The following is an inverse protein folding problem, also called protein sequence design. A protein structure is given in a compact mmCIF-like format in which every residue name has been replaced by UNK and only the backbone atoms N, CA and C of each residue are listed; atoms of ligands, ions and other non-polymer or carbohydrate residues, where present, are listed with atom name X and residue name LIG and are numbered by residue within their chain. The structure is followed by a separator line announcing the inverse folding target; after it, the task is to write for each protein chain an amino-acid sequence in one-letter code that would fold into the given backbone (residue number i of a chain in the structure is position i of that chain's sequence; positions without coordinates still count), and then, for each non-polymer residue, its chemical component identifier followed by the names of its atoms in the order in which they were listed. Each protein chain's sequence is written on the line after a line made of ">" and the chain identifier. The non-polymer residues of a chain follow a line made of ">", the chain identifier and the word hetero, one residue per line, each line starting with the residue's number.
data_IF_077761462006
#
_entry.id   IF_077761462006
#
_cell.length_a   1.000
_cell.length_b   1.000
_cell.length_c   1.000
_cell.angle_alpha   90.00
_cell.angle_beta   90.00
_cell.angle_gamma   90.00
#
_symmetry.space_group_name_H-M   'P 1'
#
loop_
_entity.id
_entity.type
_entity.pdbx_description
1 polymer ?
#
# COMPACT_ATOMS: atom_id res chain seq x y z
N UNK A 1 30.92 6.46 -9.21
CA UNK A 1 29.54 6.32 -9.33
C UNK A 1 28.89 7.48 -8.35
N UNK A 2 28.49 8.70 -8.69
CA UNK A 2 28.23 10.06 -7.92
C UNK A 2 26.82 9.71 -7.74
N UNK A 3 26.11 9.78 -6.53
CA UNK A 3 24.90 9.77 -6.08
C UNK A 3 24.83 11.34 -5.58
N UNK A 4 23.95 12.06 -6.55
CA UNK A 4 23.50 13.47 -5.36
C UNK A 4 22.12 13.59 -4.84
N UNK A 5 21.98 13.52 -3.72
CA UNK A 5 20.69 13.34 -2.88
C UNK A 5 20.54 14.88 -2.51
N UNK A 6 19.10 15.03 -3.03
CA UNK A 6 18.64 16.57 -2.94
C UNK A 6 17.44 16.43 -1.72
N UNK A 7 18.03 17.01 -0.52
CA UNK A 7 17.46 16.68 0.61
C UNK A 7 15.76 17.54 1.18
N UNK A 8 15.74 18.41 0.03
CA UNK A 8 14.52 19.23 -0.33
C UNK A 8 14.48 20.73 1.12
N UNK A 9 13.01 21.04 1.37
CA UNK A 9 13.26 22.23 2.41
C UNK A 9 12.76 21.57 3.76
N UNK A 10 11.74 20.23 3.36
CA UNK A 10 11.45 19.41 4.80
C UNK A 10 12.00 18.23 5.42
N UNK A 11 13.15 18.25 6.75
CA UNK A 11 13.37 16.70 6.96
C UNK A 11 13.11 15.88 7.41
N UNK A 12 11.40 16.19 7.25
CA UNK A 12 10.35 15.35 7.85
C UNK A 12 9.93 14.82 6.61
N UNK A 13 9.43 15.39 5.81
CA UNK A 13 9.47 14.49 3.88
C UNK A 13 10.47 13.72 3.85
N UNK A 14 11.81 14.21 3.79
CA UNK A 14 12.66 13.82 3.34
C UNK A 14 13.24 12.20 3.90
N UNK A 15 13.11 12.30 5.09
CA UNK A 15 12.87 11.42 6.26
C UNK A 15 11.74 10.36 5.66
N UNK A 16 10.60 10.36 5.75
CA UNK A 16 9.57 9.64 5.20
C UNK A 16 10.13 9.27 4.19
N UNK A 17 10.19 9.67 3.09
CA UNK A 17 10.79 9.64 1.75
C UNK A 17 11.96 8.11 1.55
N UNK A 18 13.04 8.48 2.66
CA UNK A 18 14.05 7.67 2.62
C UNK A 18 13.53 6.42 3.16
N UNK A 19 12.62 6.77 3.96
CA UNK A 19 11.92 5.47 4.68
C UNK A 19 11.62 4.27 3.63
N UNK A 20 10.10 4.80 2.99
CA UNK A 20 9.33 4.66 2.15
C UNK A 20 10.51 3.84 0.75
N UNK A 21 11.47 4.59 0.16
CA UNK A 21 12.57 3.89 -0.56
C UNK A 21 13.25 2.68 -0.52
N UNK A 22 13.67 2.99 0.95
CA UNK A 22 14.13 1.47 1.95
C UNK A 22 13.46 0.28 1.73
N UNK A 23 11.76 0.67 2.25
CA UNK A 23 11.08 -0.37 2.35
C UNK A 23 11.04 -0.85 0.95
N UNK A 24 10.98 -0.33 -0.34
CA UNK A 24 10.70 -1.24 -1.03
C UNK A 24 12.38 -1.93 -1.73
N UNK A 25 13.21 -1.55 -1.37
CA UNK A 25 14.60 -1.95 -1.47
C UNK A 25 14.80 -3.21 -0.51
N UNK A 26 13.90 -2.75 0.56
CA UNK A 26 13.95 -4.48 1.47
C UNK A 26 12.94 -5.43 1.08
N UNK A 27 11.77 -5.16 0.63
CA UNK A 27 10.64 -6.09 -0.58
C UNK A 27 11.41 -6.75 -1.46
N UNK A 28 12.64 -5.81 -2.52
CA UNK A 28 13.00 -6.64 -3.25
C UNK A 28 13.79 -7.59 -3.24
N UNK A 29 14.80 -7.50 -1.61
CA UNK A 29 15.44 -8.58 -1.68
C UNK A 29 14.86 -9.33 -0.13
N UNK A 30 14.05 -9.41 0.25
CA UNK A 30 13.37 -10.22 1.43
C UNK A 30 13.28 -12.03 0.44
N UNK A 31 13.56 -12.77 1.21
CA UNK A 31 13.65 -14.27 0.89
C UNK A 31 13.66 -14.43 -0.99
N UNK A 32 13.29 -13.72 -1.61
CA UNK A 32 13.62 -14.09 -3.08
C UNK A 32 13.25 -12.50 -3.86
N UNK A 33 13.82 -12.62 -5.17
CA UNK A 33 13.50 -11.36 -6.27
C UNK A 33 11.47 -11.65 -6.85
N UNK A 34 10.91 -12.54 -6.68
CA UNK A 34 9.63 -12.36 -6.76
C UNK A 34 8.94 -11.11 -5.93
N UNK A 35 8.23 -10.58 -7.48
CA UNK A 35 7.73 -9.07 -7.38
C UNK A 35 6.33 -9.38 -6.69
N UNK A 36 6.22 -8.42 -5.38
CA UNK A 36 4.97 -8.04 -4.77
C UNK A 36 4.05 -7.29 -5.88
N UNK A 37 3.03 -7.44 -5.66
CA UNK A 37 2.12 -6.52 -7.03
C UNK A 37 2.18 -4.70 -6.31
N UNK A 38 2.29 -3.80 -7.11
CA UNK A 38 2.66 -2.83 -6.96
C UNK A 38 1.78 -1.85 -6.33
N UNK A 39 0.78 -2.19 -6.04
CA UNK A 39 -0.52 -1.29 -4.84
C UNK A 39 0.31 -1.86 -3.30
N UNK A 40 0.26 -3.09 -3.30
CA UNK A 40 0.56 -3.95 -1.74
C UNK A 40 2.59 -3.12 -1.87
N UNK A 41 3.17 -3.03 -3.04
CA UNK A 41 4.53 -2.61 -2.39
C UNK A 41 4.34 -1.30 -1.93
N UNK A 42 3.80 -0.14 -2.97
CA UNK A 42 3.49 1.19 -1.95
C UNK A 42 2.63 1.44 -1.02
N UNK A 43 1.54 0.07 -0.78
CA UNK A 43 0.82 0.22 0.43
C UNK A 43 1.74 -0.31 1.47
N UNK A 44 2.75 -1.48 1.72
CA UNK A 44 3.64 -1.82 2.80
C UNK A 44 4.68 -0.33 2.99
N UNK A 45 5.55 0.19 1.86
CA UNK A 45 6.01 1.44 2.21
C UNK A 45 5.44 2.54 2.51
N UNK A 46 4.47 2.61 2.08
CA UNK A 46 3.78 4.02 2.50
C UNK A 46 3.03 3.98 4.46
N UNK A 47 2.51 2.79 4.38
CA UNK A 47 2.68 2.16 6.21
C UNK A 47 3.83 2.47 7.14
N UNK A 48 5.13 1.63 6.30
CA UNK A 48 5.94 2.13 7.32
C UNK A 48 6.48 3.11 7.43
N UNK A 49 6.39 3.86 6.48
CA UNK A 49 6.62 5.44 6.73
C UNK A 49 6.18 5.67 7.66
N UNK A 50 5.11 5.64 7.34
CA UNK A 50 4.13 6.26 8.52
C UNK A 50 4.15 5.82 10.07
N UNK A 51 4.49 4.89 10.18
CA UNK A 51 4.85 4.15 11.84
C UNK A 51 6.09 4.70 12.08
N UNK A 52 7.16 4.58 11.28
CA UNK A 52 8.71 4.74 11.40
C UNK A 52 9.05 6.27 11.97
N UNK A 53 8.67 7.12 11.12
CA UNK A 53 8.78 8.88 10.49
C UNK A 53 7.71 9.84 11.22
N UNK A 54 6.94 9.34 12.43
CA UNK A 54 5.90 9.93 12.77
C UNK A 54 5.85 11.71 13.02
N UNK A 55 6.71 12.07 12.96
CA UNK A 55 7.02 13.25 12.69
C UNK A 55 6.49 13.65 11.17
N UNK A 56 6.51 12.90 10.06
CA UNK A 56 5.50 13.79 8.95
C UNK A 56 4.53 13.37 8.67
N UNK A 57 3.41 14.33 8.51
CA UNK A 57 2.67 14.18 8.20
C UNK A 57 1.63 13.78 6.36
N UNK A 58 2.80 13.51 6.05
CA UNK A 58 2.55 13.37 4.65
C UNK A 58 1.81 12.45 3.99
N UNK A 59 2.03 10.76 4.82
CA UNK A 59 1.29 9.79 4.17
C UNK A 59 0.14 9.84 4.92
N UNK A 60 -0.38 10.68 6.25
CA UNK A 60 -1.74 10.55 6.63
C UNK A 60 -2.64 11.79 5.39
N UNK A 61 -1.75 12.64 5.02
CA UNK A 61 -2.33 13.61 4.51
C UNK A 61 -2.88 12.90 3.07
N UNK A 62 -2.04 12.39 2.38
CA UNK A 62 -2.39 11.07 0.97
C UNK A 62 -3.50 10.24 1.53
N UNK A 63 -3.29 9.43 2.66
CA UNK A 63 -4.73 8.64 2.98
C UNK A 63 -6.14 9.97 3.90
N UNK A 64 -6.22 10.89 3.84
CA UNK A 64 -7.05 11.79 3.86
C UNK A 64 -7.42 12.06 2.83
N UNK A 65 -7.05 12.54 1.48
CA UNK A 65 -7.04 12.97 0.26
C UNK A 65 -6.88 11.90 -0.43
N UNK A 66 -7.17 10.65 -0.39
CA UNK A 66 -7.38 9.61 -1.24
C UNK A 66 -8.60 9.31 -0.95
N UNK A 67 -9.26 9.29 0.43
CA UNK A 67 -10.17 8.99 0.91
C UNK A 67 -11.58 10.59 0.65
N UNK A 68 -10.78 11.59 0.61
CA UNK A 68 -11.98 12.31 0.22
C UNK A 68 -12.26 12.69 -1.72
N UNK A 69 -11.16 11.71 -2.19
CA UNK A 69 -11.74 11.72 -3.25
C UNK A 69 -12.36 10.71 -3.77
N UNK A 70 -12.38 9.46 -2.96
CA UNK A 70 -13.20 8.13 -3.30
C UNK A 70 -14.58 8.75 -2.93
N UNK A 71 -14.44 9.60 -1.79
CA UNK A 71 -16.86 9.43 -1.02
C UNK A 71 -16.60 10.50 -2.49
N UNK A 72 -15.96 11.53 -3.32
CA UNK A 72 -16.15 12.53 -4.33
C UNK A 72 -16.61 11.61 -5.90
N UNK A 73 -15.88 10.64 -5.97
CA UNK A 73 -16.31 10.48 -7.18
C UNK A 73 -16.50 8.75 -7.41
N UNK A 74 -16.88 8.06 -6.35
CA UNK A 74 -16.91 6.76 -5.99
C UNK A 74 -16.23 5.72 -6.85
N UNK A 75 -15.05 6.35 -7.63
CA UNK A 75 -14.18 5.23 -8.42
C UNK A 75 -12.97 5.44 -7.70
N UNK A 76 -12.21 4.22 -7.68
CA UNK A 76 -11.01 3.69 -7.40
C UNK A 76 -9.95 3.28 -8.22
N UNK A 77 -10.24 3.96 -9.44
CA UNK A 77 -9.50 3.73 -11.12
C UNK A 77 -9.14 2.44 -11.11
N UNK A 78 -9.07 1.79 -12.71
CA UNK A 78 -9.00 0.93 -13.40
C UNK A 78 -7.78 0.36 -13.26
N UNK A 79 -6.87 1.41 -12.97
CA UNK A 79 -5.53 0.92 -12.63
C UNK A 79 -4.89 0.29 -11.12
N UNK A 80 -5.69 0.72 -10.46
CA UNK A 80 -5.82 0.39 -8.66
C UNK A 80 -4.81 -1.54 -8.69
N UNK A 81 -5.33 -2.41 -9.45
CA UNK A 81 -4.58 -3.67 -8.90
C UNK A 81 -3.98 -4.06 -10.60
N UNK A 82 -3.35 -2.61 -11.17
CA UNK A 82 -3.01 -3.08 -12.49
C UNK A 82 -1.17 -3.29 -12.40
N UNK A 83 -0.50 -2.97 -13.13
CA UNK A 83 1.06 -3.12 -13.01
C UNK A 83 1.93 -2.00 -13.00
N UNK A 84 1.10 -0.63 -12.14
CA UNK A 84 1.34 0.54 -11.86
C UNK A 84 0.11 1.08 -11.58
N UNK A 85 0.33 1.49 -10.34
CA UNK A 85 -0.67 2.81 -9.76
C UNK A 85 0.02 4.10 -9.65
N UNK A 86 -1.31 4.89 -9.36
CA UNK A 86 -1.21 6.47 -9.79
C UNK A 86 -0.74 6.60 -8.09
N UNK A 87 -0.15 7.96 -8.26
CA UNK A 87 0.82 8.42 -6.83
C UNK A 87 -0.98 8.86 -5.58
N UNK A 88 -2.13 8.61 -6.15
CA UNK A 88 -3.15 9.42 -4.86
C UNK A 88 -3.95 7.61 -4.39
N UNK A 89 -3.37 6.66 -5.24
CA UNK A 89 -3.61 5.31 -4.74
C UNK A 89 -2.92 4.79 -3.53
N UNK A 90 -1.83 5.20 -3.61
CA UNK A 90 -0.71 5.23 -2.09
C UNK A 90 -1.43 5.30 -0.74
N UNK A 91 -2.27 6.46 -0.77
CA UNK A 91 -3.08 6.69 0.64
C UNK A 91 -4.36 5.73 0.64
N UNK A 92 -5.09 5.03 -0.42
CA UNK A 92 -5.58 3.75 -0.26
C UNK A 92 -5.07 2.54 -0.23
N UNK A 93 -4.12 2.25 -0.72
CA UNK A 93 -3.10 1.19 -0.98
C UNK A 93 -2.53 1.22 1.08
N UNK A 94 -1.90 2.02 1.35
CA UNK A 94 -1.59 2.13 2.57
C UNK A 94 -2.45 1.98 4.00
N UNK A 95 -3.80 2.31 3.48
CA UNK A 95 -5.03 1.71 4.06
C UNK A 95 -5.41 0.64 4.36
N UNK A 96 -5.95 0.13 3.29
CA UNK A 96 -5.89 -1.41 3.40
C UNK A 96 -4.62 -2.12 3.36
N UNK A 97 -3.55 -1.95 4.01
CA UNK A 97 -2.35 -2.61 4.26
C UNK A 97 -2.71 -2.55 5.83
N UNK A 98 -2.97 -1.32 6.14
CA UNK A 98 -2.57 -0.86 8.00
C UNK A 98 -4.23 -2.04 8.32
N UNK A 99 -5.57 -1.78 7.68
CA UNK A 99 -6.37 -2.93 8.00
C UNK A 99 -6.14 -4.19 7.90
N UNK A 100 -5.54 -4.62 6.63
CA UNK A 100 -5.12 -6.46 7.13
C UNK A 100 -4.09 -6.48 8.07
N UNK A 101 -2.82 -5.83 8.39
CA UNK A 101 -2.07 -5.93 9.54
C UNK A 101 -2.52 -6.36 10.66
N UNK A 102 -3.74 -5.08 10.65
CA UNK A 102 -4.33 -4.98 12.21
C UNK A 102 -5.35 -6.00 12.74
N UNK A 103 -6.29 -6.25 11.60
CA UNK A 103 -6.69 -7.49 11.33
C UNK A 103 -5.88 -8.88 11.97
N UNK A 104 -4.98 -9.22 10.74
CA UNK A 104 -4.37 -10.26 11.39
C UNK A 104 -2.57 -10.34 10.79
N UNK A 105 -1.87 -9.81 11.59
CA UNK A 105 -0.27 -9.48 11.42
C UNK A 105 0.36 -10.94 11.00
N UNK A 106 0.37 -11.97 11.54
CA UNK A 106 0.59 -13.06 11.34
C UNK A 106 0.47 -13.68 9.99
N UNK A 107 -1.15 -13.62 10.02
CA UNK A 107 -1.61 -14.08 8.51
C UNK A 107 -1.02 -13.04 7.46
N UNK A 108 -0.92 -11.56 7.59
CA UNK A 108 -0.44 -11.13 6.65
C UNK A 108 1.44 -11.56 6.15
N UNK A 109 1.97 -11.53 7.58
CA UNK A 109 3.42 -12.00 7.34
C UNK A 109 3.50 -13.20 6.36
N UNK A 110 2.56 -14.42 6.62
CA UNK A 110 2.57 -15.63 6.02
C UNK A 110 2.29 -15.69 4.62
N UNK A 111 1.54 -14.07 4.16
CA UNK A 111 0.38 -13.94 2.72
C UNK A 111 2.16 -12.97 2.06
N UNK A 112 2.48 -12.80 2.98
CA UNK A 112 4.25 -11.87 2.02
C UNK A 112 5.11 -13.01 1.77
N UNK A 113 5.29 -13.84 2.41
CA UNK A 113 6.38 -15.11 2.38
C UNK A 113 5.67 -15.56 1.66
N UNK A 114 4.25 -15.95 1.15
CA UNK A 114 3.99 -17.12 0.21
C UNK A 114 4.05 -16.54 -1.45
N UNK A 115 3.92 -14.81 -1.44
CA UNK A 115 4.23 -14.09 -2.57
C UNK A 115 5.52 -14.36 -2.99
N UNK A 116 6.60 -14.32 -1.83
CA UNK A 116 7.77 -14.37 -2.46
C UNK A 116 8.62 -15.60 -2.80
N UNK A 117 7.45 -16.63 -2.38
CA UNK A 117 7.69 -18.31 -2.66
C UNK A 117 7.29 -18.56 -3.89
N UNK A 118 6.47 -17.52 -4.98
CA UNK A 118 6.03 -17.50 -6.17
C UNK A 118 4.43 -18.21 -6.30
N UNK A 119 3.53 -17.96 -5.01
CA UNK A 119 1.92 -18.06 -5.00
C UNK A 119 1.89 -16.19 -5.67
N UNK A 120 0.59 -16.33 -6.69
CA UNK A 120 -0.18 -15.87 -7.23
C UNK A 120 -0.43 -14.75 -6.37
N UNK A 121 -0.58 -13.32 -5.58
CA UNK A 121 -0.86 -12.76 -4.65
C UNK A 121 -2.15 -13.09 -4.24
N UNK A 122 -3.34 -12.70 -5.58
CA UNK A 122 -4.81 -13.08 -5.21
C UNK A 122 -5.18 -14.19 -4.90
N UNK A 123 -4.50 -14.95 -5.16
CA UNK A 123 -4.59 -16.73 -4.66
C UNK A 123 -3.79 -16.76 -3.24
N UNK A 124 -2.90 -16.33 -2.75
CA UNK A 124 -2.83 -16.12 -1.72
C UNK A 124 -3.59 -15.34 -0.71
N UNK A 125 -4.10 -13.89 -1.28
CA UNK A 125 -5.15 -12.90 -0.51
C UNK A 125 -6.59 -13.93 -0.22
N UNK A 126 -6.76 -14.68 -1.53
CA UNK A 126 -8.16 -16.06 -0.83
C UNK A 126 -7.77 -16.84 0.33
N UNK A 127 -6.90 -17.53 -0.21
CA UNK A 127 -6.50 -18.37 0.85
C UNK A 127 -5.83 -17.56 2.35
N UNK A 128 -5.74 -16.90 2.50
CA UNK A 128 -4.99 -16.31 4.04
C UNK A 128 -6.28 -15.57 4.62
N UNK A 129 -6.77 -14.86 3.32
CA UNK A 129 -7.95 -13.57 4.25
C UNK A 129 -9.56 -14.11 4.04
N UNK A 130 -9.74 -15.07 3.13
CA UNK A 130 -10.90 -15.21 2.27
C UNK A 130 -11.22 -14.55 1.51
N UNK A 131 -10.53 -14.07 1.24
CA UNK A 131 -11.35 -12.71 0.25
C UNK A 131 -10.62 -12.36 -1.15
N UNK A 132 -11.80 -11.96 -2.28
CA UNK A 132 -10.78 -11.51 -3.33
C UNK A 132 -10.35 -10.19 -3.63
N UNK A 133 -9.41 -9.75 -4.52
CA UNK A 133 -9.38 -8.27 -4.74
C UNK A 133 -10.05 -7.95 -5.13
N UNK A 134 -11.81 -7.39 -5.35
CA UNK A 134 -12.59 -6.85 -5.55
C UNK A 134 -13.12 -7.02 -4.44
N UNK A 135 -13.80 -7.70 -3.28
CA UNK A 135 -14.32 -7.84 -2.27
C UNK A 135 -13.17 -6.98 -1.32
N UNK A 136 -12.25 -7.19 -1.07
CA UNK A 136 -11.00 -6.40 -0.60
C UNK A 136 -11.22 -4.92 -0.22
N UNK A 137 -11.53 -4.62 -2.00
CA UNK A 137 -11.76 -3.12 -2.07
C UNK A 137 -13.64 -2.66 -2.03
N UNK A 138 -14.28 -3.58 -1.64
CA UNK A 138 -15.44 -3.54 -1.65
C UNK A 138 -15.49 -3.08 0.12
N UNK A 139 -14.97 -4.02 1.09
CA UNK A 139 -14.70 -4.08 2.31
C UNK A 139 -14.26 -2.78 2.78
N UNK A 140 -12.68 -2.42 2.02
CA UNK A 140 -12.26 -0.91 2.53
C UNK A 140 -13.72 0.33 1.83
N UNK A 141 -14.05 0.08 0.94
CA UNK A 141 -14.94 1.03 0.86
C UNK A 141 -16.17 0.99 1.84
N UNK A 142 -16.63 -0.10 2.25
CA UNK A 142 -17.07 0.10 2.89
C UNK A 142 -16.88 0.91 4.96
N UNK A 143 -15.24 0.62 5.43
CA UNK A 143 -14.86 1.51 5.97
C UNK A 143 -15.07 2.61 6.05
N UNK A 144 -14.66 3.18 4.98
CA UNK A 144 -14.61 4.51 4.69
C UNK A 144 -15.90 5.36 4.39
N UNK A 145 -17.06 4.54 4.07
CA UNK A 145 -18.51 5.25 4.02
C UNK A 145 -18.85 5.32 2.51
N UNK A 146 -18.18 4.62 1.69
CA UNK A 146 -18.16 4.81 0.15
C UNK A 146 -18.81 2.64 -0.49
N UNK A 147 -19.56 2.52 -0.16
CA UNK A 147 -20.00 1.13 -0.34
C UNK A 147 -20.06 0.37 -1.62
N UNK A 148 -19.62 1.13 -2.36
CA UNK A 148 -19.84 0.79 -4.08
C UNK A 148 -18.36 1.90 -4.83
N UNK A 149 -17.30 1.27 -4.45
CA UNK A 149 -15.86 2.05 -5.43
C UNK A 149 -15.77 1.22 -6.77
N UNK A 150 -16.07 1.10 -8.10
CA UNK A 150 -15.96 0.77 -8.91
C UNK A 150 -14.04 0.85 -9.60
N UNK A 151 -14.31 -0.02 -10.11
CA UNK A 151 -13.32 0.17 -11.04
C UNK A 151 -13.08 -0.15 -12.46
N UNK A 152 -13.83 1.55 -12.60
CA UNK A 152 -14.15 1.71 -13.95
C UNK A 152 -12.85 2.79 -14.48
#
# INVERSE_FOLDING_TARGET
>A
MIVACHRGNDPHYFAQVLVHETTHGYLHRFKSSARIPSWLNEGIAEWVSTIVVRSSRAPLKRQADAVLRLKQTGVGGPSFFGKKIESWHYGVASRITDSMITQNSRAFGAWIVSIKEGVEWSQGLQKTFGVTPQQLLLRYGRSIGVPMIRLQ
#
